data_IF_875780431325
#
_entry.id   IF_875780431325
#
_cell.length_a   1.000
_cell.length_b   1.000
_cell.length_c   1.000
_cell.angle_alpha   90.00
_cell.angle_beta   90.00
_cell.angle_gamma   90.00
#
_symmetry.space_group_name_H-M   'P 1'
#
loop_
_entity.id
_entity.type
_entity.pdbx_description
1 polymer ?
#
# COMPACT_ATOMS: atom_id res chain seq x y z
N UNK A 1 -11.88 -7.58 -4.06
CA UNK A 1 -11.22 -7.08 -4.65
C UNK A 1 -10.12 -6.61 -2.90
N UNK A 2 -9.32 -6.52 -3.17
CA UNK A 2 -8.38 -5.85 -1.53
C UNK A 2 -9.18 -4.11 -1.18
N UNK A 3 -9.24 -3.91 0.03
CA UNK A 3 -9.98 -2.62 0.56
C UNK A 3 -8.88 -2.03 0.87
N UNK A 4 -8.99 -0.42 0.05
CA UNK A 4 -7.75 0.23 0.23
C UNK A 4 -7.59 1.05 1.92
N UNK A 5 -6.18 0.47 2.35
CA UNK A 5 -5.77 1.58 3.36
C UNK A 5 -5.11 2.80 3.26
N UNK A 6 -5.33 3.76 3.88
CA UNK A 6 -4.68 5.30 3.82
C UNK A 6 -4.57 5.00 5.03
N UNK A 7 -3.20 5.99 4.88
CA UNK A 7 -1.98 5.95 6.13
C UNK A 7 -1.97 7.46 6.00
N UNK A 8 -2.70 7.87 7.86
CA UNK A 8 -2.56 9.76 7.79
C UNK A 8 -1.19 10.00 8.76
N UNK A 9 -0.52 11.13 8.51
CA UNK A 9 -0.16 11.03 9.44
C UNK A 9 -0.34 11.87 10.52
N UNK A 10 0.21 11.12 11.83
CA UNK A 10 -0.06 11.49 13.29
C UNK A 10 -0.22 10.65 14.07
N UNK A 11 -0.74 11.15 15.09
CA UNK A 11 -1.01 9.89 16.49
C UNK A 11 -2.30 9.70 16.79
N UNK A 12 -3.09 10.71 16.78
CA UNK A 12 -4.74 10.61 16.91
C UNK A 12 -5.81 10.71 15.63
N UNK A 13 -6.06 9.25 15.88
CA UNK A 13 -7.15 9.44 14.88
C UNK A 13 -8.50 10.31 15.20
N UNK A 14 -9.21 10.64 13.85
CA UNK A 14 -10.04 11.20 13.95
C UNK A 14 -11.36 10.75 13.69
N UNK A 15 -12.43 10.55 14.55
CA UNK A 15 -13.63 9.78 13.83
C UNK A 15 -14.10 10.25 12.63
N UNK A 16 -14.39 11.62 12.13
CA UNK A 16 -14.57 12.43 11.43
C UNK A 16 -13.88 11.68 9.82
N UNK A 17 -12.92 11.52 10.17
CA UNK A 17 -12.03 10.97 9.11
C UNK A 17 -12.47 9.83 8.50
N UNK A 18 -13.48 8.69 8.96
CA UNK A 18 -14.20 7.70 8.28
C UNK A 18 -15.67 7.90 7.93
N UNK A 19 -15.60 8.99 8.24
CA UNK A 19 -17.12 9.02 7.75
C UNK A 19 -17.80 9.54 5.93
N UNK A 20 -16.66 9.08 5.09
CA UNK A 20 -17.10 8.52 3.94
C UNK A 20 -16.36 7.55 2.73
N UNK A 21 -15.91 6.77 3.49
CA UNK A 21 -14.89 5.32 3.00
C UNK A 21 -15.22 4.37 3.11
N UNK A 22 -16.55 3.89 2.27
CA UNK A 22 -17.04 2.17 2.60
C UNK A 22 -16.12 1.34 2.66
N UNK A 23 -15.51 0.32 2.91
CA UNK A 23 -14.56 -0.80 3.44
C UNK A 23 -13.34 -0.14 3.65
N UNK A 24 -13.16 1.19 3.54
CA UNK A 24 -11.67 1.69 3.74
C UNK A 24 -11.11 1.47 5.25
N UNK A 25 -9.90 1.34 5.14
CA UNK A 25 -9.47 1.63 6.73
C UNK A 25 -8.40 2.76 6.94
N UNK A 26 -8.66 3.47 8.02
CA UNK A 26 -7.85 4.69 8.12
C UNK A 26 -6.51 3.97 9.15
N UNK A 27 -5.15 4.07 9.11
CA UNK A 27 -4.12 4.07 10.02
C UNK A 27 -3.68 5.02 9.95
N UNK A 28 -3.71 5.81 11.72
CA UNK A 28 -1.97 6.61 12.09
C UNK A 28 -0.91 6.39 11.79
N UNK A 29 0.29 6.88 11.56
CA UNK A 29 1.61 6.74 11.68
C UNK A 29 2.03 7.90 11.97
N UNK A 30 3.18 7.55 13.02
CA UNK A 30 4.03 8.56 13.38
C UNK A 30 4.96 9.35 12.67
N UNK A 31 5.48 8.85 11.65
CA UNK A 31 6.70 8.32 10.49
C UNK A 31 5.63 8.68 9.13
N UNK A 32 5.96 9.69 8.43
CA UNK A 32 5.71 9.92 7.33
C UNK A 32 6.03 8.86 5.48
N UNK A 33 6.35 7.78 5.86
CA UNK A 33 6.66 6.75 5.23
C UNK A 33 5.87 5.30 5.80
N UNK A 34 5.90 4.39 5.07
CA UNK A 34 5.32 2.66 5.32
C UNK A 34 6.54 2.35 6.73
N UNK A 35 5.84 2.05 7.67
CA UNK A 35 6.72 1.05 8.47
C UNK A 35 6.38 -0.72 8.48
N UNK A 36 7.56 -1.23 8.58
CA UNK A 36 7.47 -3.02 8.53
C UNK A 36 6.42 -3.28 9.21
N UNK A 37 5.97 -2.81 10.42
CA UNK A 37 4.84 -3.26 11.21
C UNK A 37 3.65 -2.58 10.59
N UNK A 38 3.46 -1.23 9.95
CA UNK A 38 2.37 -0.97 9.09
C UNK A 38 2.00 -1.99 8.01
N UNK A 39 3.48 -2.50 7.26
CA UNK A 39 3.02 -3.49 5.87
C UNK A 39 2.41 -4.25 6.60
N UNK A 40 3.14 -5.18 7.49
CA UNK A 40 2.33 -6.04 7.66
C UNK A 40 0.98 -5.92 8.25
N UNK A 41 0.66 -4.88 8.85
CA UNK A 41 -0.37 -4.72 9.19
C UNK A 41 -1.87 -4.61 7.92
N UNK A 42 -0.86 -4.12 6.90
CA UNK A 42 -1.88 -4.11 5.56
C UNK A 42 -2.00 -5.65 5.05
N UNK A 43 -1.16 -6.04 5.01
CA UNK A 43 -0.71 -7.63 4.40
C UNK A 43 -1.83 -8.66 4.93
N UNK A 44 -1.60 -8.46 6.33
CA UNK A 44 -2.86 -9.32 7.54
C UNK A 44 -4.07 -9.24 6.77
N UNK A 45 -4.56 -7.67 6.84
CA UNK A 45 -6.01 -7.38 6.21
C UNK A 45 -6.04 -7.61 4.53
N UNK A 46 -4.86 -7.77 3.34
CA UNK A 46 -5.20 -7.82 2.53
C UNK A 46 -5.60 -9.49 2.22
N UNK A 47 -4.29 -9.96 2.98
CA UNK A 47 -4.89 -11.94 3.08
C UNK A 47 -6.09 -12.20 3.05
N UNK A 48 -6.85 -11.45 3.72
CA UNK A 48 -8.42 -11.89 3.53
C UNK A 48 -9.11 -11.27 2.64
N UNK A 49 -8.94 -10.75 1.67
CA UNK A 49 -9.58 -10.55 -0.04
C UNK A 49 -8.25 -11.19 -0.66
N UNK A 50 -7.49 -11.94 -0.35
CA UNK A 50 -6.87 -12.64 -2.39
C UNK A 50 -7.63 -13.60 -2.38
N UNK A 51 -7.29 -13.89 -3.43
CA UNK A 51 -7.34 -15.08 -4.48
C UNK A 51 -6.89 -16.05 -3.27
N UNK A 52 -7.63 -17.64 -3.66
CA UNK A 52 -7.22 -18.72 -3.63
C UNK A 52 -6.38 -19.27 -3.84
N UNK A 53 -4.61 -19.49 -3.68
CA UNK A 53 -3.84 -19.77 -4.46
C UNK A 53 -2.41 -19.27 -4.18
N UNK A 54 -1.08 -19.42 -5.25
CA UNK A 54 0.12 -18.37 -5.03
C UNK A 54 -0.58 -17.07 -5.57
N UNK A 55 -0.27 -16.28 -4.65
CA UNK A 55 0.14 -14.73 -5.02
C UNK A 55 1.16 -14.52 -5.12
N UNK A 56 1.33 -13.06 -5.90
CA UNK A 56 2.64 -12.50 -6.42
C UNK A 56 2.07 -11.41 -6.23
N UNK A 57 3.02 -10.58 -5.19
CA UNK A 57 2.85 -8.87 -4.89
C UNK A 57 4.16 -8.37 -5.37
N UNK A 58 3.93 -7.48 -6.00
CA UNK A 58 5.31 -6.59 -7.03
C UNK A 58 5.56 -5.64 -6.03
N UNK A 59 6.57 -5.08 -5.56
CA UNK A 59 6.52 -3.88 -5.02
C UNK A 59 7.98 -3.16 -5.34
N UNK A 60 8.07 -2.03 -4.66
CA UNK A 60 9.61 -1.81 -4.84
C UNK A 60 9.89 -2.17 -3.71
N UNK A 61 11.73 -1.72 -3.58
CA UNK A 61 12.48 -2.63 -2.88
C UNK A 61 12.62 -1.52 -1.44
N UNK A 62 11.75 -1.52 -1.16
CA UNK A 62 11.42 -0.25 0.40
C UNK A 62 11.95 -1.75 1.42
N UNK A 63 12.87 -1.16 2.30
CA UNK A 63 13.26 -2.26 3.13
C UNK A 63 12.35 -2.37 4.40
N UNK A 64 11.37 -1.79 4.15
CA UNK A 64 9.99 -2.27 5.45
C UNK A 64 9.09 -3.61 4.60
N UNK A 65 9.54 -3.61 3.51
CA UNK A 65 8.71 -5.16 2.63
C UNK A 65 9.46 -6.38 2.88
N UNK A 66 10.69 -6.58 2.82
CA UNK A 66 11.84 -7.71 2.93
C UNK A 66 11.14 -8.47 4.64
N UNK A 67 10.69 -7.98 5.41
CA UNK A 67 10.59 -9.21 6.83
C UNK A 67 9.82 -9.16 6.84
N UNK A 68 8.55 -9.20 5.96
CA UNK A 68 6.78 -9.22 6.08
C UNK A 68 6.28 -10.21 5.26
N UNK A 69 6.92 -11.07 4.72
CA UNK A 69 5.92 -11.27 3.15
C UNK A 69 6.45 -13.22 3.50
N UNK A 70 7.32 -13.76 4.48
CA UNK A 70 7.10 -15.17 4.66
C UNK A 70 6.69 -15.66 5.85
N UNK A 71 5.87 -14.54 6.39
CA UNK A 71 5.05 -15.16 7.24
C UNK A 71 3.68 -15.27 6.81
N UNK A 72 3.11 -14.45 5.33
CA UNK A 72 2.18 -14.94 4.73
C UNK A 72 1.61 -15.97 3.68
N UNK A 73 2.20 -16.64 3.47
CA UNK A 73 2.66 -17.80 2.17
C UNK A 73 2.15 -17.02 0.71
N UNK A 74 2.74 -15.75 0.59
CA UNK A 74 2.90 -14.59 -0.20
C UNK A 74 4.21 -14.69 -1.06
N UNK A 75 4.45 -14.45 -2.56
CA UNK A 75 5.06 -14.45 -3.13
C UNK A 75 5.60 -12.52 -2.92
N UNK A 76 6.48 -12.17 -2.70
CA UNK A 76 7.18 -11.15 -2.73
C UNK A 76 8.21 -10.69 -3.74
N UNK A 77 7.68 -9.89 -4.89
CA UNK A 77 8.96 -9.80 -5.95
C UNK A 77 9.26 -7.86 -5.65
N UNK A 78 10.21 -7.51 -5.83
CA UNK A 78 10.42 -6.65 -5.43
C UNK A 78 11.24 -6.02 -6.75
N UNK A 79 10.87 -4.97 -6.84
CA UNK A 79 11.55 -3.99 -8.44
C UNK A 79 13.03 -3.80 -7.89
N UNK A 80 13.92 -3.86 -8.94
CA UNK A 80 14.98 -3.26 -8.62
C UNK A 80 14.99 -1.67 -8.43
N UNK A 81 16.03 -0.80 -7.57
CA UNK A 81 15.85 0.30 -7.03
C UNK A 81 16.45 1.25 -8.69
N UNK A 82 15.72 2.24 -8.33
CA UNK A 82 16.03 3.43 -9.65
C UNK A 82 15.18 3.00 -10.83
N UNK A 83 14.39 2.01 -11.06
CA UNK A 83 13.79 1.77 -12.75
C UNK A 83 12.04 1.45 -12.10
N UNK A 84 11.74 1.79 -10.77
CA UNK A 84 10.28 2.00 -10.65
C UNK A 84 9.42 2.66 -10.93
N UNK A 85 9.59 3.71 -11.35
CA UNK A 85 9.15 4.59 -13.24
C UNK A 85 9.53 4.27 -14.16
N UNK A 86 10.08 3.19 -14.85
CA UNK A 86 10.09 2.82 -15.67
C UNK A 86 8.96 1.25 -15.96
N UNK A 87 8.59 0.46 -14.40
CA UNK A 87 8.33 -0.81 -14.10
C UNK A 87 7.23 -1.29 -13.30
N UNK A 88 6.85 -0.12 -12.14
CA UNK A 88 6.06 0.05 -11.65
C UNK A 88 4.54 0.06 -12.15
N UNK A 89 3.76 -0.78 -12.90
CA UNK A 89 2.33 -0.17 -13.31
C UNK A 89 1.75 1.00 -12.48
N UNK A 90 2.10 0.66 -11.43
CA UNK A 90 1.00 1.63 -10.59
C UNK A 90 1.69 3.26 -11.17
N UNK A 91 2.65 3.65 -10.63
CA UNK A 91 3.60 5.00 -11.39
C UNK A 91 3.05 5.54 -12.58
N UNK A 92 3.17 4.18 -13.93
CA UNK A 92 2.60 4.44 -14.85
C UNK A 92 1.66 5.15 -15.86
N UNK A 93 0.69 4.12 -14.61
CA UNK A 93 -1.39 4.45 -14.98
C UNK A 93 -1.66 5.17 -14.02
N UNK A 94 -1.70 4.80 -12.63
CA UNK A 94 -3.02 5.56 -11.43
C UNK A 94 -1.68 6.97 -11.51
N UNK A 95 -0.65 7.52 -10.66
CA UNK A 95 -0.40 8.07 -10.01
C UNK A 95 0.09 9.08 -11.29
N UNK A 96 0.42 8.59 -12.36
CA UNK A 96 0.70 9.16 -13.72
C UNK A 96 -0.22 10.49 -14.11
N UNK A 97 -1.50 9.53 -13.99
CA UNK A 97 -2.96 10.21 -14.27
C UNK A 97 -3.43 11.07 -12.85
N UNK A 98 -2.78 10.77 -11.74
CA UNK A 98 -3.12 11.73 -11.02
C UNK A 98 -2.50 12.81 -10.96
N UNK A 99 -0.98 13.09 -11.39
CA UNK A 99 0.16 14.15 -11.60
C UNK A 99 -0.43 15.24 -12.56
N UNK A 100 -0.67 14.53 -14.21
CA UNK A 100 -1.43 15.08 -15.26
C UNK A 100 -2.44 16.05 -14.48
N UNK A 101 -3.45 15.25 -14.28
CA UNK A 101 -4.83 15.67 -13.75
C UNK A 101 -4.79 16.61 -12.57
N UNK A 102 -3.59 16.64 -11.93
CA UNK A 102 -3.83 17.37 -10.36
C UNK A 102 -4.52 19.03 -10.49
N UNK A 103 -4.26 19.27 -11.16
CA UNK A 103 -4.33 20.50 -11.47
C UNK A 103 -5.73 21.04 -12.66
N UNK A 104 -6.42 20.08 -13.19
CA UNK A 104 -7.36 19.96 -14.09
C UNK A 104 -8.64 20.09 -13.55
N UNK A 105 -9.37 21.61 -13.66
CA UNK A 105 -10.36 21.67 -12.84
C UNK A 105 -11.76 20.82 -13.07
#
# INVERSE_FOLDING_TARGET
MIPPMLLSKGKRKKIEWMGNLPGSQIEMIEKSSMTTAMFITWLDRSAKFMPRGNVLFIFNSASSHFDAADSHGVTLFCLPSNIIHELQPMDKTVFKAFEIYWNEK
#
